data_IF_430548659515
#
_entry.id   IF_430548659515
#
_cell.length_a   1.000
_cell.length_b   1.000
_cell.length_c   1.000
_cell.angle_alpha   90.00
_cell.angle_beta   90.00
_cell.angle_gamma   90.00
#
_symmetry.space_group_name_H-M   'P 1'
#
loop_
_entity.id
_entity.type
_entity.pdbx_description
1 polymer ?
#
# COMPACT_ATOMS: atom_id res chain seq x y z
N UNK A 1 -2.22 12.02 -16.03
CA UNK A 1 -1.21 12.24 -15.45
C UNK A 1 -0.69 11.46 -14.23
N UNK A 2 1.01 11.58 -14.43
CA UNK A 2 1.05 10.51 -13.04
C UNK A 2 1.91 11.45 -11.81
N UNK A 3 1.78 11.01 -10.70
CA UNK A 3 2.34 11.59 -9.52
C UNK A 3 3.42 10.46 -8.97
N UNK A 4 4.91 11.14 -8.63
CA UNK A 4 5.49 10.30 -7.68
C UNK A 4 5.36 10.51 -6.16
N UNK A 5 5.17 9.24 -5.61
CA UNK A 5 4.56 8.86 -3.91
C UNK A 5 5.32 8.34 -3.66
N UNK A 6 5.47 8.03 -2.14
CA UNK A 6 6.21 7.02 -1.62
C UNK A 6 6.21 5.71 -1.28
N UNK A 7 6.78 4.62 -0.93
CA UNK A 7 6.29 3.37 -1.56
C UNK A 7 4.97 3.14 -0.23
N UNK A 8 5.38 3.84 1.19
CA UNK A 8 4.53 4.21 2.32
C UNK A 8 3.09 4.51 2.51
N UNK A 9 2.90 5.78 0.99
CA UNK A 9 1.90 6.13 0.90
C UNK A 9 0.84 5.28 -0.31
N UNK A 10 1.80 4.60 -0.98
CA UNK A 10 1.05 3.21 -1.84
C UNK A 10 0.59 2.54 -1.18
N UNK A 11 1.40 1.39 -0.30
CA UNK A 11 0.54 0.85 0.77
C UNK A 11 -0.69 1.32 1.09
N UNK A 12 -0.68 2.10 1.93
CA UNK A 12 -1.88 2.66 2.16
C UNK A 12 -2.98 3.10 1.03
N UNK A 13 -2.74 3.51 0.19
CA UNK A 13 -3.76 3.96 -0.81
C UNK A 13 -3.75 2.11 -1.30
N UNK A 14 -3.50 1.30 -1.42
CA UNK A 14 -3.54 -0.16 -1.74
C UNK A 14 -4.95 -0.55 -1.18
N UNK A 15 -4.28 -0.46 0.17
CA UNK A 15 -5.29 -1.25 1.26
C UNK A 15 -6.53 -0.49 0.83
N UNK A 16 -6.92 1.09 1.29
CA UNK A 16 -8.43 1.77 0.82
C UNK A 16 -9.06 1.65 -0.19
N UNK A 17 -8.27 1.14 -1.24
CA UNK A 17 -8.97 0.85 -2.66
C UNK A 17 -9.47 -0.45 -2.78
N UNK A 18 -8.52 -1.48 -2.21
CA UNK A 18 -9.29 -2.86 -1.92
C UNK A 18 -10.49 -2.97 -1.13
N UNK A 19 -10.47 -1.81 0.43
CA UNK A 19 -11.60 -1.71 0.99
C UNK A 19 -13.07 -1.09 0.29
N UNK A 20 -12.64 -0.22 -0.23
CA UNK A 20 -13.68 0.58 -1.53
C UNK A 20 -14.28 -0.51 -2.52
N UNK A 21 -13.09 -1.26 -2.94
CA UNK A 21 -13.63 -1.94 -4.27
C UNK A 21 -14.86 -3.45 -3.27
N UNK A 22 -14.27 -3.13 -1.91
CA UNK A 22 -14.61 -4.97 -1.68
C UNK A 22 -16.05 -4.76 -0.91
N UNK A 23 -16.28 -3.13 -0.46
CA UNK A 23 -17.16 -3.18 0.01
C UNK A 23 -18.68 -2.97 -0.83
N UNK A 24 -19.38 -3.56 -0.71
CA UNK A 24 -20.63 -3.98 -1.35
C UNK A 24 -22.16 -3.03 -1.20
N UNK A 25 -21.61 -2.06 0.08
CA UNK A 25 -22.29 -0.96 0.85
C UNK A 25 -22.44 0.12 0.29
N UNK A 26 -20.95 -0.10 -0.34
CA UNK A 26 -20.91 1.67 -1.57
C UNK A 26 -21.30 1.66 -2.62
N UNK A 27 -22.45 2.64 -3.05
CA UNK A 27 -22.70 2.69 -4.05
C UNK A 27 -21.61 3.37 -5.11
N UNK A 28 -20.61 2.61 -5.87
CA UNK A 28 -19.60 3.02 -6.74
C UNK A 28 -20.42 2.56 -8.12
N UNK A 29 -20.42 4.03 -9.02
CA UNK A 29 -21.00 3.32 -10.51
C UNK A 29 -19.82 2.70 -11.15
N UNK A 30 -19.97 1.67 -11.78
CA UNK A 30 -19.09 0.62 -12.66
C UNK A 30 -17.97 1.38 -13.12
N UNK A 31 -18.28 2.12 -14.10
CA UNK A 31 -16.63 3.00 -14.95
C UNK A 31 -15.95 3.74 -13.56
N UNK A 32 -16.49 4.43 -12.66
CA UNK A 32 -15.62 4.75 -11.83
C UNK A 32 -14.85 3.34 -11.11
N UNK A 33 -15.87 2.57 -10.90
CA UNK A 33 -15.22 1.44 -10.18
C UNK A 33 -13.49 0.93 -10.78
N UNK A 34 -14.11 0.34 -12.57
CA UNK A 34 -13.41 0.27 -13.10
C UNK A 34 -12.01 1.25 -13.29
N UNK A 35 -12.21 2.24 -12.82
CA UNK A 35 -10.60 3.23 -12.84
C UNK A 35 -9.95 3.14 -11.95
N UNK A 36 -10.61 2.38 -10.28
CA UNK A 36 -10.33 2.35 -9.51
C UNK A 36 -9.41 0.77 -9.20
N UNK A 37 -9.98 -0.23 -9.99
CA UNK A 37 -9.46 -1.23 -10.33
C UNK A 37 -8.25 -0.83 -11.47
N UNK A 38 -7.99 -0.30 -12.13
CA UNK A 38 -6.66 -0.21 -13.15
C UNK A 38 -5.99 0.83 -12.12
N UNK A 39 -6.26 1.51 -11.32
CA UNK A 39 -4.95 2.01 -10.73
C UNK A 39 -4.94 1.24 -9.61
N UNK A 40 -5.57 -0.02 -9.10
CA UNK A 40 -5.37 -0.77 -7.94
C UNK A 40 -4.07 -1.85 -8.72
N UNK A 41 -4.48 -2.27 -10.03
CA UNK A 41 -3.69 -3.23 -10.79
C UNK A 41 -2.13 -2.36 -11.15
N UNK A 42 -2.05 -0.92 -11.83
CA UNK A 42 -0.65 -0.48 -11.66
C UNK A 42 -0.13 -0.48 -10.51
N UNK A 43 -0.49 -0.42 -9.20
CA UNK A 43 0.27 -0.53 -8.05
C UNK A 43 0.58 -2.42 -7.62
N UNK A 44 -0.13 -3.34 -8.17
CA UNK A 44 0.61 -4.69 -7.79
C UNK A 44 1.47 -5.01 -8.06
N UNK A 45 2.26 -4.21 -8.97
CA UNK A 45 3.84 -4.48 -8.70
C UNK A 45 4.94 -3.90 -7.53
N UNK A 46 4.67 -2.85 -7.22
CA UNK A 46 5.06 -2.50 -6.45
C UNK A 46 4.96 -3.08 -4.99
N UNK A 47 4.38 -3.47 -5.19
CA UNK A 47 3.35 -3.80 -3.67
C UNK A 47 3.68 -5.27 -3.99
N UNK A 48 3.94 -5.96 -4.41
CA UNK A 48 4.45 -7.34 -4.49
C UNK A 48 6.21 -6.93 -4.41
N UNK A 49 6.76 -6.20 -4.77
CA UNK A 49 8.05 -6.02 -5.01
C UNK A 49 8.37 -6.24 -3.82
N UNK A 50 7.63 -5.09 -2.77
CA UNK A 50 7.80 -4.43 -1.41
C UNK A 50 7.45 -5.85 -0.54
N UNK A 51 6.59 -6.81 -0.42
CA UNK A 51 6.33 -8.12 0.20
C UNK A 51 7.62 -9.14 -0.17
N UNK A 52 8.12 -8.99 -1.47
CA UNK A 52 9.19 -10.05 -1.76
C UNK A 52 10.52 -9.50 -1.04
N UNK A 53 10.85 -8.33 -0.91
CA UNK A 53 11.44 -7.83 -0.09
C UNK A 53 11.49 -7.71 1.19
N UNK A 54 10.45 -7.13 1.66
CA UNK A 54 10.47 -7.80 3.32
C UNK A 54 10.39 -9.07 3.86
N UNK A 55 10.05 -9.93 2.81
CA UNK A 55 9.72 -11.55 3.21
C UNK A 55 11.20 -11.82 2.88
N UNK A 56 12.37 -11.35 2.24
CA UNK A 56 13.58 -12.00 2.15
C UNK A 56 14.20 -11.25 3.22
N UNK A 57 14.04 -9.94 3.66
CA UNK A 57 14.63 -9.49 5.02
C UNK A 57 14.12 -10.18 6.61
N UNK A 58 12.96 -10.76 6.37
CA UNK A 58 12.65 -11.23 7.59
C UNK A 58 13.64 -12.68 7.83
N UNK A 59 13.57 -12.95 6.69
CA UNK A 59 14.27 -14.81 6.47
C UNK A 59 15.89 -14.15 6.58
N UNK A 60 16.20 -13.39 6.79
CA UNK A 60 17.81 -12.89 6.70
C UNK A 60 18.18 -12.00 8.19
N UNK A 61 17.17 -12.03 8.65
CA UNK A 61 17.57 -11.37 10.47
C UNK A 61 16.13 -12.52 11.29
N UNK A 62 15.63 -12.43 11.06
CA UNK A 62 14.17 -13.50 11.61
C UNK A 62 14.88 -14.96 12.46
N UNK A 63 14.18 -15.11 13.38
CA UNK A 63 14.17 -16.82 13.41
C UNK A 63 13.54 -17.31 13.72
N UNK A 64 13.79 -18.99 13.26
CA UNK A 64 12.52 -19.57 12.90
C UNK A 64 12.64 -20.29 14.47
N UNK A 65 11.02 -19.92 14.77
CA UNK A 65 9.46 -20.81 15.71
C UNK A 65 9.44 -22.08 15.99
N UNK A 66 9.00 -22.39 16.87
CA UNK A 66 8.41 -23.69 17.10
C UNK A 66 7.64 -24.38 16.11
N UNK A 67 6.66 -23.43 15.06
CA UNK A 67 5.85 -23.53 14.38
C UNK A 67 6.56 -23.85 12.39
N UNK A 68 7.85 -23.49 12.98
CA UNK A 68 9.16 -23.75 11.59
C UNK A 68 9.01 -21.87 11.10
N UNK A 69 7.75 -21.39 11.29
CA UNK A 69 7.63 -20.18 10.54
C UNK A 69 8.83 -19.36 11.03
N UNK A 70 9.48 -18.15 10.40
CA UNK A 70 10.88 -16.99 10.51
C UNK A 70 9.82 -15.82 10.53
N UNK A 71 10.35 -15.50 11.86
CA UNK A 71 9.94 -14.03 12.52
C UNK A 71 10.75 -13.39 13.28
N UNK A 72 10.50 -12.09 13.23
CA UNK A 72 11.56 -11.07 13.45
C UNK A 72 11.12 -10.67 15.35
N UNK A 73 11.69 -9.98 16.07
CA UNK A 73 11.02 -9.22 17.37
C UNK A 73 12.35 -8.65 17.84
N UNK A 74 11.58 -7.21 18.29
CA UNK A 74 12.97 -6.65 19.35
C UNK A 74 13.35 -7.34 20.39
N UNK A 75 12.04 -8.40 20.92
CA UNK A 75 12.36 -8.39 22.38
C UNK A 75 13.66 -10.31 21.90
N UNK A 76 13.12 -10.66 20.76
CA UNK A 76 14.45 -11.70 20.77
C UNK A 76 15.98 -11.46 20.38
N UNK A 77 16.05 -10.63 19.28
CA UNK A 77 17.54 -10.06 18.72
C UNK A 77 16.99 -8.24 18.50
N UNK A 78 16.76 -7.33 19.40
CA UNK A 78 17.11 -6.24 19.37
C UNK A 78 17.98 -5.64 18.29
N UNK A 79 19.18 -6.01 18.06
CA UNK A 79 19.86 -5.57 17.31
C UNK A 79 19.62 -6.08 15.28
N UNK A 80 18.78 -7.54 15.18
CA UNK A 80 18.75 -7.72 14.12
C UNK A 80 17.25 -6.82 13.25
N UNK A 81 16.36 -6.63 14.70
CA UNK A 81 15.23 -6.04 14.44
C UNK A 81 15.69 -4.95 13.74
N UNK A 82 16.46 -3.61 15.06
CA UNK A 82 17.27 -2.63 14.35
C UNK A 82 17.71 -2.56 12.94
N UNK A 83 18.66 -3.51 12.60
CA UNK A 83 18.67 -3.79 11.18
C UNK A 83 18.04 -3.98 10.04
N UNK A 84 16.81 -4.62 10.39
CA UNK A 84 15.42 -5.21 9.61
C UNK A 84 14.37 -4.03 9.47
N UNK A 85 14.42 -2.83 10.70
CA UNK A 85 13.70 -1.64 10.58
C UNK A 85 14.40 -0.51 9.73
N UNK A 86 15.47 -0.72 10.08
CA UNK A 86 16.28 0.25 9.04
C UNK A 86 16.27 0.10 7.38
N UNK A 87 16.64 -0.74 7.01
CA UNK A 87 16.16 -1.55 5.66
C UNK A 87 14.83 -1.02 5.33
N UNK A 88 13.61 -1.43 5.89
CA UNK A 88 12.18 -1.66 5.59
C UNK A 88 11.89 0.29 5.51
N UNK A 89 12.35 0.76 6.49
CA UNK A 89 12.33 1.76 6.32
C UNK A 89 12.82 2.84 4.85
N UNK A 90 13.93 2.50 4.56
CA UNK A 90 14.70 2.93 3.63
C UNK A 90 13.77 2.77 2.25
N UNK A 91 13.24 1.50 2.42
CA UNK A 91 12.74 0.70 1.66
C UNK A 91 11.07 1.56 1.27
N UNK A 92 10.36 1.77 2.59
CA UNK A 92 9.36 2.85 2.30
C UNK A 92 9.19 4.54 1.85
N UNK A 93 10.49 4.41 1.97
CA UNK A 93 10.91 5.91 1.53
C UNK A 93 11.22 6.32 -0.09
N UNK A 94 10.71 4.86 -0.97
CA UNK A 94 11.51 4.92 -2.26
C UNK A 94 10.11 5.36 -2.79
N UNK A 95 10.55 5.90 -3.86
CA UNK A 95 9.40 6.95 -5.09
C UNK A 95 9.30 5.68 -5.76
N UNK A 96 7.41 5.71 -5.87
CA UNK A 96 6.67 5.00 -6.99
C UNK A 96 6.18 6.35 -7.38
N UNK A 97 6.06 5.91 -8.96
CA UNK A 97 5.15 6.68 -10.18
C UNK A 97 3.53 6.12 -9.98
N UNK A 98 2.86 6.87 -9.86
CA UNK A 98 1.05 6.20 -9.50
C UNK A 98 0.61 7.26 -10.52
N UNK A 99 -0.82 6.88 -11.08
CA UNK A 99 -1.90 7.35 -11.65
C UNK A 99 -2.62 8.28 -11.11
N UNK A 100 -2.99 9.50 -11.34
CA UNK A 100 -4.29 10.36 -10.21
C UNK A 100 -5.73 9.76 -11.10
N UNK A 101 -6.09 10.75 -10.19
CA UNK A 101 -7.78 10.73 -10.52
C UNK A 101 -7.68 12.20 -10.10
N UNK A 102 -8.95 12.70 -11.21
CA UNK A 102 -9.44 13.52 -11.27
C UNK A 102 -10.46 13.98 -9.88
N UNK A 103 -10.08 15.27 -8.70
CA UNK A 103 -10.79 15.52 -7.66
C UNK A 103 -12.24 15.36 -7.74
N UNK A 104 -12.89 15.73 -9.17
CA UNK A 104 -14.02 15.87 -9.38
C UNK A 104 -14.93 14.76 -9.31
N UNK A 105 -14.18 13.42 -9.94
CA UNK A 105 -15.06 12.53 -10.34
C UNK A 105 -14.90 11.78 -9.18
N UNK A 106 -14.11 11.80 -8.05
CA UNK A 106 -14.45 11.55 -7.02
C UNK A 106 -15.56 12.07 -5.85
N UNK A 107 -15.24 13.04 -6.00
CA UNK A 107 -16.47 14.16 -4.78
C UNK A 107 -17.98 13.63 -5.24
N UNK A 108 -18.42 13.20 -6.32
CA UNK A 108 -19.80 12.90 -6.42
C UNK A 108 -20.10 11.31 -7.14
N UNK A 109 -19.08 10.66 -6.32
CA UNK A 109 -19.07 9.17 -6.47
C UNK A 109 -19.57 8.60 -5.28
N UNK A 110 -20.20 9.21 -3.99
CA UNK A 110 -20.30 8.03 -2.95
C UNK A 110 -19.33 7.57 -2.37
N UNK A 111 -17.99 8.14 -2.63
CA UNK A 111 -16.68 7.42 -1.83
C UNK A 111 -17.03 8.40 -0.25
N UNK A 112 -16.85 7.31 0.33
CA UNK A 112 -16.60 8.01 2.31
C UNK A 112 -15.51 8.91 2.39
N UNK A 113 -15.78 9.56 3.13
CA UNK A 113 -14.77 10.85 3.43
C UNK A 113 -13.44 9.93 4.23
N UNK A 114 -13.38 9.17 5.04
CA UNK A 114 -12.52 8.63 5.46
C UNK A 114 -11.03 8.47 4.16
N UNK A 115 -12.32 7.67 3.42
CA UNK A 115 -11.39 7.44 1.97
C UNK A 115 -10.78 8.50 1.23
N UNK A 116 -11.83 9.51 1.19
CA UNK A 116 -11.40 10.60 0.42
C UNK A 116 -9.47 10.93 1.45
N UNK A 117 -9.60 11.07 2.17
CA UNK A 117 -8.47 11.49 3.05
C UNK A 117 -6.75 10.49 2.57
N UNK A 118 -7.56 9.12 2.47
CA UNK A 118 -6.39 7.84 2.02
C UNK A 118 -6.59 8.37 0.79
N UNK A 119 -6.98 8.40 -0.69
CA UNK A 119 -7.07 8.78 -1.80
C UNK A 119 -6.45 10.17 -1.69
N UNK A 120 -6.49 11.47 -1.22
CA UNK A 120 -5.42 12.68 -1.67
C UNK A 120 -4.56 12.76 -2.31
N UNK A 121 -3.83 12.39 -2.02
CA UNK A 121 -2.25 11.97 -2.68
C UNK A 121 -2.63 12.09 -4.07
N UNK A 122 -3.44 10.82 -4.72
CA UNK A 122 -3.84 10.30 -5.78
C UNK A 122 -4.78 11.35 -6.52
N UNK A 123 -5.02 12.86 -6.05
CA UNK A 123 -6.30 13.34 -6.51
C UNK A 123 -5.57 14.80 -7.31
N UNK A 124 -5.57 14.67 -8.37
CA UNK A 124 -5.38 15.96 -9.16
C UNK A 124 -6.51 17.16 -9.68
N UNK A 125 -6.21 18.16 -9.36
CA UNK A 125 -6.82 19.09 -9.18
C UNK A 125 -7.77 19.66 -10.83
#
# INVERSE_FOLDING_TARGET
MKKKLTLNKVLGINDTLKRLIDNDGLKITPSFKFKLLGIMKSLELPVANFEYIKNEKIREYGKEQDDRQISISPEDDPESFEKYSKDINELLASEVEVETIDAVEVFDKGVPAEALVMLYDLLTE
#
